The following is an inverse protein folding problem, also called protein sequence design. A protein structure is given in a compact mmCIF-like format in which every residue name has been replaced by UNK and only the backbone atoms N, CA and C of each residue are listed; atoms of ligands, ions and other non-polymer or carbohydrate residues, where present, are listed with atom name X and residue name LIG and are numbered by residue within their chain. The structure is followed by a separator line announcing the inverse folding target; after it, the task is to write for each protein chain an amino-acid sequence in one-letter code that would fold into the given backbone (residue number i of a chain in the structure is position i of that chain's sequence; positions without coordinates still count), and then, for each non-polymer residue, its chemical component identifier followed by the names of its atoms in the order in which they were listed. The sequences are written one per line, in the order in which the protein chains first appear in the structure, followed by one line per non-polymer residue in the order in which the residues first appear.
data_IF_972974337167
#
_entry.id   IF_972974337167
#
_cell.length_a   1.000
_cell.length_b   1.000
_cell.length_c   1.000
_cell.angle_alpha   90.00
_cell.angle_beta   90.00
_cell.angle_gamma   90.00
#
_symmetry.space_group_name_H-M   'P 1'
#
loop_
_entity.id
_entity.type
_entity.pdbx_description
1 polymer ?
#
# COMPACT_ATOMS: atom_id res chain seq x y z
N UNK A 1 -19.45 -65.63 15.60
CA UNK A 1 -20.71 -64.99 14.43
C UNK A 1 -21.51 -65.67 13.62
N UNK A 2 -22.77 -66.16 14.13
CA UNK A 2 -24.07 -66.60 13.56
C UNK A 2 -24.29 -65.56 12.58
N UNK A 3 -23.57 -66.07 11.46
CA UNK A 3 -24.25 -65.27 10.26
C UNK A 3 -25.60 -64.68 9.51
N UNK A 4 -26.62 -65.27 10.46
CA UNK A 4 -28.19 -65.40 9.73
C UNK A 4 -28.38 -64.04 10.89
N UNK A 5 -27.44 -63.47 11.63
CA UNK A 5 -28.27 -62.98 13.02
C UNK A 5 -27.48 -60.80 12.77
N UNK A 6 -27.02 -60.79 11.65
CA UNK A 6 -26.87 -59.41 11.09
C UNK A 6 -26.25 -58.67 12.66
N UNK A 7 -25.44 -59.64 13.66
CA UNK A 7 -24.72 -59.16 14.68
C UNK A 7 -25.33 -59.01 15.83
N UNK A 8 -26.80 -59.45 16.00
CA UNK A 8 -27.55 -59.27 17.10
C UNK A 8 -26.91 -60.58 18.23
N UNK A 9 -25.81 -61.15 17.80
CA UNK A 9 -25.24 -61.60 18.73
C UNK A 9 -24.26 -60.68 19.24
N UNK A 10 -23.77 -59.93 19.07
CA UNK A 10 -22.72 -59.15 19.23
C UNK A 10 -23.36 -58.23 20.55
N UNK A 11 -22.56 -58.46 21.95
CA UNK A 11 -23.32 -57.87 23.43
C UNK A 11 -22.70 -56.55 23.60
N UNK A 12 -21.92 -56.04 22.38
CA UNK A 12 -21.39 -54.50 22.68
C UNK A 12 -20.90 -54.35 21.13
N UNK A 13 -21.64 -53.64 20.92
CA UNK A 13 -21.37 -53.15 19.11
C UNK A 13 -20.19 -51.85 19.26
N UNK A 14 -20.46 -50.95 20.35
CA UNK A 14 -19.33 -50.09 19.86
C UNK A 14 -18.36 -50.83 20.68
N UNK A 15 -18.07 -51.91 21.26
CA UNK A 15 -16.42 -52.52 21.72
C UNK A 15 -16.74 -53.40 20.09
N UNK A 16 -17.20 -53.97 19.57
CA UNK A 16 -17.20 -54.73 18.45
C UNK A 16 -16.27 -53.96 16.96
N UNK A 17 -17.08 -52.59 17.22
CA UNK A 17 -16.74 -51.99 16.30
C UNK A 17 -15.44 -51.35 15.83
N UNK A 18 -15.01 -50.73 17.77
CA UNK A 18 -13.78 -50.77 17.99
C UNK A 18 -12.68 -51.85 17.40
N UNK A 19 -12.83 -52.84 18.06
CA UNK A 19 -11.85 -54.08 17.81
C UNK A 19 -11.56 -54.24 16.06
N UNK A 20 -12.86 -54.27 15.20
CA UNK A 20 -12.15 -54.35 14.04
C UNK A 20 -12.07 -53.02 13.44
N UNK A 21 -11.62 -52.10 13.97
CA UNK A 21 -10.73 -50.63 13.39
C UNK A 21 -12.24 -50.00 12.72
N UNK A 22 -13.19 -49.95 13.09
CA UNK A 22 -14.34 -49.11 12.43
C UNK A 22 -14.84 -48.65 13.14
N UNK A 23 -15.02 -47.17 12.20
CA UNK A 23 -15.45 -45.95 13.05
C UNK A 23 -17.16 -45.84 13.44
N UNK A 24 -17.66 -44.74 14.29
CA UNK A 24 -19.00 -44.67 14.77
C UNK A 24 -19.43 -44.08 13.34
N UNK A 25 -20.36 -43.91 13.00
CA UNK A 25 -21.13 -43.18 12.34
C UNK A 25 -23.12 -43.18 11.73
N UNK A 26 -23.33 -41.94 11.49
CA UNK A 26 -24.58 -41.99 11.12
C UNK A 26 -24.88 -41.05 9.87
N UNK A 27 -26.25 -41.21 9.17
CA UNK A 27 -26.25 -40.50 8.10
C UNK A 27 -27.40 -39.62 8.79
N UNK A 28 -27.62 -38.33 8.51
CA UNK A 28 -28.68 -37.07 8.94
C UNK A 28 -28.81 -36.38 7.96
N UNK A 29 -30.09 -35.44 8.83
CA UNK A 29 -30.14 -33.66 7.61
C UNK A 29 -30.06 -32.71 8.94
N UNK A 30 -29.65 -31.52 8.68
CA UNK A 30 -29.77 -30.29 9.45
C UNK A 30 -31.06 -29.64 8.65
N UNK A 31 -31.91 -29.76 9.92
CA UNK A 31 -33.21 -29.13 9.39
C UNK A 31 -33.98 -28.11 10.15
N UNK A 32 -34.69 -26.46 9.59
CA UNK A 32 -34.99 -25.74 10.02
C UNK A 32 -33.74 -24.38 9.38
N UNK A 33 -32.95 -24.54 8.91
CA UNK A 33 -32.67 -23.41 8.44
C UNK A 33 -31.08 -23.25 8.40
N UNK A 34 -30.24 -22.00 7.51
CA UNK A 34 -28.89 -21.91 8.14
C UNK A 34 -28.62 -21.52 9.66
N UNK A 35 -28.22 -21.81 10.77
CA UNK A 35 -28.28 -21.62 11.78
C UNK A 35 -27.26 -22.66 12.48
N UNK A 36 -27.53 -22.82 14.10
CA UNK A 36 -26.88 -23.55 15.35
C UNK A 36 -27.69 -24.97 15.40
N UNK A 37 -27.08 -25.86 15.98
CA UNK A 37 -27.65 -26.99 15.89
C UNK A 37 -26.98 -27.51 17.05
N UNK A 38 -27.88 -28.08 18.36
CA UNK A 38 -27.31 -29.17 18.99
C UNK A 38 -26.74 -30.40 18.59
N UNK A 39 -25.36 -30.75 18.04
CA UNK A 39 -25.12 -31.69 17.51
C UNK A 39 -25.10 -33.33 18.19
N UNK A 40 -24.49 -33.06 19.41
CA UNK A 40 -23.43 -33.88 20.19
C UNK A 40 -23.79 -33.69 21.79
N UNK A 41 -24.61 -34.82 22.79
CA UNK A 41 -24.20 -34.80 24.10
C UNK A 41 -22.99 -35.35 24.53
N UNK A 42 -21.68 -34.84 24.76
CA UNK A 42 -20.44 -35.60 25.39
C UNK A 42 -20.38 -35.65 27.02
N UNK A 43 -19.73 -36.87 27.49
CA UNK A 43 -18.93 -37.29 28.31
C UNK A 43 -17.90 -37.06 28.72
N UNK A 44 -17.08 -35.97 29.17
CA UNK A 44 -15.58 -35.99 28.84
C UNK A 44 -14.77 -35.86 30.16
N UNK A 45 -14.82 -36.69 30.65
CA UNK A 45 -13.55 -36.76 32.46
C UNK A 45 -12.69 -35.59 32.58
N UNK A 46 -12.26 -35.00 32.98
CA UNK A 46 -10.90 -34.34 32.99
C UNK A 46 -9.87 -34.68 33.08
N UNK A 47 -9.64 -35.88 32.59
CA UNK A 47 -8.17 -36.93 32.72
C UNK A 47 -8.22 -37.33 31.22
N UNK A 48 -7.52 -36.15 30.17
CA UNK A 48 -6.64 -37.16 28.60
C UNK A 48 -8.28 -37.31 27.48
N UNK A 49 -9.50 -36.52 28.18
CA UNK A 49 -10.47 -37.47 27.22
C UNK A 49 -10.35 -37.13 25.64
N UNK A 50 -10.72 -37.07 24.74
CA UNK A 50 -10.48 -36.73 23.68
C UNK A 50 -11.76 -36.98 22.90
N UNK A 51 -12.48 -36.09 21.91
CA UNK A 51 -13.72 -36.96 20.98
C UNK A 51 -13.21 -36.12 19.90
N UNK A 52 -13.55 -36.95 18.88
CA UNK A 52 -13.30 -36.49 17.42
C UNK A 52 -14.88 -36.92 16.66
N UNK A 53 -15.34 -35.68 15.89
CA UNK A 53 -16.49 -35.81 14.79
C UNK A 53 -16.19 -34.82 14.05
N UNK A 54 -16.48 -35.90 12.62
CA UNK A 54 -16.83 -35.17 11.60
C UNK A 54 -17.72 -35.50 10.77
N UNK A 55 -18.35 -34.61 9.67
CA UNK A 55 -19.18 -34.36 8.88
C UNK A 55 -18.50 -34.52 7.45
N UNK A 56 -19.13 -35.65 6.55
CA UNK A 56 -18.98 -35.68 5.25
C UNK A 56 -20.14 -35.12 4.26
N UNK A 57 -19.69 -35.00 3.45
CA UNK A 57 -21.00 -33.81 3.04
C UNK A 57 -20.79 -32.29 3.24
N UNK A 58 -21.87 -31.62 2.97
CA UNK A 58 -21.89 -30.26 3.28
C UNK A 58 -23.81 -29.49 3.01
N UNK A 59 -23.67 -28.62 3.00
CA UNK A 59 -24.98 -27.90 2.79
C UNK A 59 -25.17 -27.12 0.91
N UNK A 60 -25.81 -28.36 0.69
CA UNK A 60 -26.61 -28.40 -0.80
C UNK A 60 -26.12 -29.51 -1.59
N UNK A 61 -26.27 -29.73 -2.72
CA UNK A 61 -25.75 -31.32 -3.59
C UNK A 61 -25.99 -30.82 -5.28
N UNK A 62 -25.46 -29.48 -5.47
CA UNK A 62 -25.35 -29.06 -7.14
C UNK A 62 -23.91 -29.94 -7.85
N UNK A 63 -24.58 -29.72 -9.02
CA UNK A 63 -23.03 -30.17 -9.99
C UNK A 63 -22.54 -28.80 -10.05
N UNK A 64 -21.21 -29.23 -10.16
CA UNK A 64 -20.52 -28.34 -10.34
C UNK A 64 -20.20 -27.42 -9.16
N UNK A 65 -20.54 -28.02 -8.20
CA UNK A 65 -20.25 -27.53 -6.25
C UNK A 65 -19.43 -28.06 -6.00
N UNK A 66 -18.07 -28.45 -6.58
CA UNK A 66 -17.08 -29.55 -5.66
C UNK A 66 -17.17 -28.88 -4.08
N UNK A 67 -17.09 -27.44 -3.49
CA UNK A 67 -17.36 -27.49 -2.15
C UNK A 67 -18.83 -27.96 -1.32
N UNK A 68 -19.39 -28.62 -2.11
CA UNK A 68 -20.13 -29.10 -1.17
C UNK A 68 -20.24 -30.77 -1.13
N UNK A 69 -19.43 -31.89 -1.48
CA UNK A 69 -18.42 -32.49 -1.45
C UNK A 69 -17.40 -32.03 -0.21
N UNK A 70 -18.00 -31.57 0.65
CA UNK A 70 -17.06 -31.27 1.80
C UNK A 70 -16.35 -32.17 2.85
N UNK A 71 -16.09 -31.74 3.77
CA UNK A 71 -15.36 -32.22 5.03
C UNK A 71 -15.28 -31.26 6.10
N UNK A 72 -16.10 -31.58 7.55
CA UNK A 72 -15.42 -30.55 8.37
C UNK A 72 -15.03 -31.37 9.69
N UNK A 73 -14.08 -31.23 11.05
CA UNK A 73 -13.12 -31.94 11.42
C UNK A 73 -13.24 -31.20 13.05
N UNK A 74 -13.98 -31.68 13.69
CA UNK A 74 -14.43 -30.97 15.18
C UNK A 74 -13.70 -32.22 16.24
N UNK A 75 -12.06 -31.35 16.70
CA UNK A 75 -11.77 -32.34 17.63
C UNK A 75 -11.94 -31.40 19.13
N UNK A 76 -12.58 -32.29 20.11
CA UNK A 76 -12.62 -31.36 21.88
C UNK A 76 -11.39 -32.63 22.39
N UNK A 77 -11.01 -31.55 23.15
CA UNK A 77 -10.14 -32.32 24.50
C UNK A 77 -10.30 -31.56 25.41
N UNK A 78 -11.12 -32.58 26.52
CA UNK A 78 -11.07 -32.33 28.45
C UNK A 78 -9.58 -31.60 29.06
N UNK A 79 -9.94 -30.52 29.67
CA UNK A 79 -9.21 -30.23 30.58
C UNK A 79 -8.67 -30.89 31.56
N UNK A 80 -7.37 -30.40 31.97
CA UNK A 80 -6.88 -30.90 33.61
C UNK A 80 -7.72 -30.73 34.69
N UNK A 81 -9.26 -30.10 34.54
CA UNK A 81 -9.81 -29.50 35.69
C UNK A 81 -9.60 -28.01 36.56
N UNK A 82 -8.45 -27.55 35.69
CA UNK A 82 -7.67 -26.58 36.45
C UNK A 82 -7.28 -25.31 35.18
N UNK A 83 -8.49 -24.18 34.21
CA UNK A 83 -9.13 -24.48 35.08
C UNK A 83 -10.24 -25.70 34.06
N UNK A 84 -11.58 -26.43 34.73
CA UNK A 84 -12.48 -27.05 34.30
C UNK A 84 -12.97 -27.15 32.91
N UNK A 85 -12.59 -27.68 32.21
CA UNK A 85 -13.53 -27.27 30.61
C UNK A 85 -13.45 -28.19 29.95
N UNK A 86 -13.63 -27.90 28.39
CA UNK A 86 -13.09 -28.76 27.14
C UNK A 86 -12.10 -27.22 26.60
N UNK A 87 -10.83 -27.96 25.75
CA UNK A 87 -11.23 -27.19 24.39
C UNK A 87 -10.81 -27.69 23.31
N UNK A 88 -11.54 -27.12 21.95
CA UNK A 88 -11.93 -27.68 20.99
C UNK A 88 -11.35 -26.95 19.80
N UNK A 89 -10.92 -27.88 18.90
CA UNK A 89 -10.65 -26.95 17.64
C UNK A 89 -12.05 -27.58 16.07
N UNK A 90 -11.97 -26.49 15.58
CA UNK A 90 -13.01 -27.19 14.12
C UNK A 90 -12.16 -26.71 12.69
N UNK A 91 -11.75 -28.18 12.10
CA UNK A 91 -10.64 -27.86 10.74
C UNK A 91 -11.80 -27.36 9.73
N UNK A 92 -12.20 -26.10 9.42
CA UNK A 92 -12.75 -25.95 8.35
C UNK A 92 -12.37 -25.75 6.88
N UNK A 93 -12.51 -27.14 6.34
CA UNK A 93 -11.66 -27.21 4.93
C UNK A 93 -12.55 -26.54 4.02
N UNK A 94 -14.13 -26.42 3.84
CA UNK A 94 -15.15 -26.02 3.29
C UNK A 94 -15.99 -24.72 3.42
N UNK A 95 -16.66 -23.65 2.65
CA UNK A 95 -17.48 -23.30 3.06
C UNK A 95 -18.64 -23.24 3.60
N UNK A 96 -18.97 -24.75 2.97
CA UNK A 96 -20.61 -25.21 3.42
C UNK A 96 -20.49 -26.68 4.45
N UNK A 97 -19.68 -27.09 5.07
CA UNK A 97 -20.24 -27.75 5.89
C UNK A 97 -20.18 -27.17 7.39
N UNK A 98 -19.38 -27.59 8.49
CA UNK A 98 -19.25 -26.68 9.57
C UNK A 98 -18.39 -25.57 9.94
N UNK A 99 -19.46 -24.30 10.05
CA UNK A 99 -18.57 -22.98 10.09
C UNK A 99 -18.49 -22.83 11.57
N UNK A 100 -18.67 -23.15 12.63
CA UNK A 100 -18.49 -22.80 13.58
C UNK A 100 -18.94 -23.47 15.22
N UNK A 101 -18.51 -23.61 15.79
CA UNK A 101 -19.09 -24.26 16.84
C UNK A 101 -18.81 -23.99 18.21
N UNK A 102 -19.30 -24.52 19.42
CA UNK A 102 -19.66 -24.10 20.51
C UNK A 102 -19.90 -24.85 21.62
N UNK A 103 -19.87 -25.18 22.79
CA UNK A 103 -19.95 -25.94 23.68
C UNK A 103 -20.69 -25.17 24.78
N UNK A 104 -21.54 -26.37 25.99
CA UNK A 104 -22.02 -25.62 27.34
C UNK A 104 -21.84 -27.24 28.02
N UNK A 105 -21.37 -26.67 29.57
CA UNK A 105 -21.28 -27.66 30.82
C UNK A 105 -22.59 -27.51 30.97
N UNK A 106 -23.65 -29.23 31.29
CA UNK A 106 -24.78 -28.98 31.31
C UNK A 106 -24.92 -29.90 33.00
N UNK A 107 -24.05 -30.41 33.30
CA UNK A 107 -23.48 -30.94 34.38
C UNK A 107 -22.29 -32.01 34.46
N UNK A 108 -21.77 -32.39 35.80
CA UNK A 108 -20.47 -32.68 35.95
C UNK A 108 -19.26 -32.83 34.80
N UNK A 109 -19.18 -33.80 34.25
CA UNK A 109 -18.20 -33.97 32.99
C UNK A 109 -18.75 -33.69 31.75
N UNK A 110 -20.21 -33.77 31.83
CA UNK A 110 -21.22 -33.91 30.64
C UNK A 110 -21.23 -32.22 29.73
N UNK A 111 -21.13 -32.11 28.66
CA UNK A 111 -20.98 -31.22 27.70
C UNK A 111 -22.17 -31.43 26.78
N UNK A 112 -23.01 -29.92 26.13
CA UNK A 112 -23.50 -30.36 24.65
C UNK A 112 -22.89 -29.65 24.24
N UNK A 113 -22.78 -30.12 22.49
CA UNK A 113 -22.15 -29.30 21.69
C UNK A 113 -23.06 -29.13 20.20
N UNK A 114 -22.45 -27.89 20.18
CA UNK A 114 -23.36 -27.59 19.26
C UNK A 114 -22.56 -26.83 18.01
N UNK A 115 -22.63 -27.13 16.66
CA UNK A 115 -22.28 -26.72 15.29
C UNK A 115 -23.49 -25.70 14.99
N UNK A 116 -22.52 -24.30 14.27
CA UNK A 116 -23.02 -23.63 13.25
C UNK A 116 -22.59 -24.34 11.27
N UNK A 117 -24.06 -24.66 10.98
CA UNK A 117 -24.19 -25.06 9.29
C UNK A 117 -25.08 -24.21 8.58
N UNK A 118 -24.75 -24.30 7.50
CA UNK A 118 -26.01 -23.99 6.37
C UNK A 118 -27.08 -24.21 6.27
N UNK A 119 -27.66 -23.85 4.98
CA UNK A 119 -29.00 -24.48 4.54
C UNK A 119 -28.56 -25.47 3.56
N UNK A 120 -29.79 -26.59 3.86
CA UNK A 120 -29.72 -27.63 2.69
C UNK A 120 -28.66 -28.53 3.07
N UNK A 121 -27.50 -28.98 4.20
CA UNK A 121 -27.07 -29.83 4.95
C UNK A 121 -27.76 -30.87 5.06
N UNK A 122 -28.57 -31.87 3.78
CA UNK A 122 -29.36 -33.31 3.81
C UNK A 122 -28.54 -34.31 3.77
N UNK A 123 -28.83 -35.16 4.25
CA UNK A 123 -28.55 -36.63 4.15
C UNK A 123 -27.11 -36.63 4.08
N UNK A 124 -26.58 -35.92 5.12
CA UNK A 124 -24.30 -35.84 5.33
C UNK A 124 -24.18 -36.26 6.21
N UNK A 125 -22.98 -37.15 6.30
CA UNK A 125 -22.69 -38.30 7.05
C UNK A 125 -21.70 -38.07 8.29
N UNK A 126 -22.26 -38.09 9.32
CA UNK A 126 -21.60 -38.06 10.89
C UNK A 126 -20.49 -39.28 11.14
N UNK A 127 -19.39 -39.02 11.48
CA UNK A 127 -18.39 -39.58 11.61
C UNK A 127 -17.60 -39.70 13.70
N UNK A 128 -17.62 -40.90 14.09
CA UNK A 128 -17.28 -40.11 15.51
C UNK A 128 -16.33 -41.21 16.09
N UNK A 129 -15.30 -40.76 16.85
CA UNK A 129 -14.42 -41.89 17.79
C UNK A 129 -14.07 -40.88 19.09
N UNK A 130 -13.85 -41.33 19.90
CA UNK A 130 -13.36 -40.91 21.45
C UNK A 130 -12.51 -41.91 21.96
N UNK A 131 -12.10 -41.08 23.32
CA UNK A 131 -11.32 -42.17 24.29
C UNK A 131 -12.02 -42.98 25.05
N UNK A 132 -11.12 -44.15 25.79
CA UNK A 132 -12.46 -45.25 26.42
C UNK A 132 -12.70 -44.49 27.91
N UNK A 133 -12.65 -43.66 27.87
CA UNK A 133 -13.49 -42.65 29.25
C UNK A 133 -14.05 -41.63 28.94
N UNK A 134 -14.23 -41.37 27.47
CA UNK A 134 -15.45 -40.50 27.41
C UNK A 134 -16.40 -41.14 26.60
N UNK A 135 -17.48 -40.61 26.00
CA UNK A 135 -18.92 -40.86 25.84
C UNK A 135 -19.19 -40.07 24.38
N UNK A 136 -19.70 -40.58 23.51
CA UNK A 136 -20.69 -39.36 22.40
C UNK A 136 -22.03 -39.76 22.22
N UNK A 137 -22.79 -39.40 22.58
CA UNK A 137 -24.28 -39.40 21.81
C UNK A 137 -24.66 -38.07 20.42
N UNK A 138 -24.48 -38.79 19.46
CA UNK A 138 -25.02 -37.56 18.49
C UNK A 138 -26.35 -37.39 17.99
N UNK A 139 -27.17 -36.43 18.20
CA UNK A 139 -28.81 -36.21 17.73
C UNK A 139 -28.70 -36.19 16.39
N UNK A 140 -29.44 -37.19 15.50
CA UNK A 140 -29.92 -37.46 14.77
C UNK A 140 -30.39 -36.48 14.03
N UNK A 141 -31.43 -35.88 15.05
CA UNK A 141 -32.29 -34.67 15.28
C UNK A 141 -32.42 -33.66 15.86
N UNK A 142 -31.18 -32.80 15.63
CA UNK A 142 -30.72 -32.13 16.21
C UNK A 142 -31.57 -30.64 16.76
N UNK A 143 -31.87 -30.05 17.87
CA UNK A 143 -32.58 -29.15 17.78
C UNK A 143 -32.20 -27.88 17.26
N UNK A 144 -32.57 -26.96 16.70
CA UNK A 144 -31.92 -25.97 15.56
C UNK A 144 -32.66 -24.49 16.18
N UNK A 145 -31.72 -23.49 16.54
CA UNK A 145 -32.07 -22.00 16.70
C UNK A 145 -31.09 -21.32 15.49
N UNK A 146 -32.10 -20.29 15.21
CA UNK A 146 -31.43 -19.26 13.75
C UNK A 146 -29.88 -18.48 14.35
N UNK A 147 -29.86 -18.12 15.26
CA UNK A 147 -28.72 -17.52 16.36
C UNK A 147 -28.52 -18.51 17.39
N UNK A 148 -26.63 -18.09 17.58
CA UNK A 148 -26.21 -18.95 18.24
C UNK A 148 -26.81 -19.03 19.85
N UNK A 149 -26.88 -20.20 20.83
CA UNK A 149 -27.78 -19.75 21.64
C UNK A 149 -26.60 -18.91 22.92
N UNK A 150 -27.25 -18.21 23.66
CA UNK A 150 -26.47 -17.45 24.94
C UNK A 150 -25.91 -19.10 26.09
N UNK A 151 -25.15 -18.13 26.57
CA UNK A 151 -24.12 -19.12 27.18
C UNK A 151 -23.48 -20.43 26.97
N UNK A 152 -22.98 -20.28 25.72
CA UNK A 152 -22.27 -21.43 25.18
C UNK A 152 -20.77 -20.42 24.90
N UNK A 153 -20.14 -21.87 25.71
CA UNK A 153 -18.35 -21.37 25.22
C UNK A 153 -18.68 -21.48 23.54
N UNK A 154 -17.28 -20.45 22.95
CA UNK A 154 -16.49 -20.91 21.81
C UNK A 154 -15.67 -21.60 21.38
N UNK A 155 -15.38 -22.16 20.32
CA UNK A 155 -14.29 -23.15 19.81
C UNK A 155 -13.39 -22.27 19.21
N UNK A 156 -12.29 -23.01 18.86
CA UNK A 156 -11.34 -22.13 18.04
C UNK A 156 -11.33 -22.38 16.18
N UNK A 157 -11.95 -22.48 15.19
CA UNK A 157 -11.85 -22.27 13.87
C UNK A 157 -10.33 -22.16 12.98
N UNK A 158 -9.93 -23.28 12.87
CA UNK A 158 -8.77 -23.15 11.98
C UNK A 158 -9.84 -23.13 10.78
N UNK A 159 -9.68 -22.17 9.94
CA UNK A 159 -9.57 -22.01 8.72
C UNK A 159 -8.42 -22.53 7.68
N UNK A 160 -8.79 -23.37 6.60
CA UNK A 160 -7.54 -23.58 5.95
C UNK A 160 -7.96 -23.66 4.59
N UNK A 161 -7.10 -22.85 4.76
CA UNK A 161 -6.88 -22.11 2.92
C UNK A 161 -6.78 -22.80 2.00
N UNK A 162 -7.67 -22.90 0.40
CA UNK A 162 -7.85 -23.15 -0.22
C UNK A 162 -8.10 -22.47 -1.68
N UNK A 163 -8.49 -22.65 -3.50
CA UNK A 163 -9.11 -22.27 -4.23
C UNK A 163 -10.24 -21.89 -3.87
N UNK A 164 -11.41 -22.63 -3.21
CA UNK A 164 -12.35 -22.51 -2.57
C UNK A 164 -12.82 -21.16 -1.41
N UNK A 165 -11.79 -21.41 -0.11
CA UNK A 165 -11.52 -20.49 0.69
C UNK A 165 -10.30 -19.71 0.58
N UNK A 166 -10.07 -18.83 -0.31
CA UNK A 166 -8.98 -17.65 -0.19
C UNK A 166 -8.83 -16.94 0.84
N UNK A 167 -7.61 -16.75 0.95
CA UNK A 167 -7.39 -15.73 1.79
C UNK A 167 -7.74 -14.20 2.13
N UNK A 168 -8.20 -12.98 2.85
CA UNK A 168 -8.38 -12.26 2.35
C UNK A 168 -6.89 -11.48 2.64
N UNK A 169 -6.40 -10.29 1.93
CA UNK A 169 -5.26 -9.47 2.34
C UNK A 169 -4.91 -9.53 4.26
N UNK A 170 -6.10 -8.86 4.46
CA UNK A 170 -5.73 -9.00 6.18
C UNK A 170 -5.37 -10.12 6.61
N UNK A 171 -5.68 -11.60 6.02
CA UNK A 171 -5.44 -12.79 6.72
C UNK A 171 -3.86 -12.67 6.76
N UNK A 172 -3.52 -12.44 5.60
CA UNK A 172 -2.15 -12.73 5.35
C UNK A 172 -1.17 -11.38 5.49
N UNK A 173 -1.79 -10.67 5.75
CA UNK A 173 -0.77 -9.04 6.34
C UNK A 173 -0.49 -8.50 5.42
N UNK A 174 -0.83 -8.73 3.83
CA UNK A 174 -0.63 -7.99 2.67
C UNK A 174 -1.65 -6.37 2.46
N UNK A 175 -1.47 -5.45 1.46
CA UNK A 175 -2.15 -4.59 1.64
C UNK A 175 -3.54 -5.55 0.19
N UNK A 176 -4.70 -4.50 0.60
CA UNK A 176 -5.87 -4.77 -0.28
C UNK A 176 -5.39 -4.33 -1.65
N UNK A 177 -6.38 -4.81 -2.70
CA UNK A 177 -6.54 -4.16 -3.91
C UNK A 177 -6.92 -2.63 -3.91
N UNK A 178 -7.74 -2.22 -3.01
CA UNK A 178 -8.39 -0.59 -2.76
C UNK A 178 -6.86 0.05 -2.17
N UNK A 179 -5.96 -1.01 -1.84
CA UNK A 179 -4.64 0.39 -1.26
C UNK A 179 -4.34 -0.19 0.46
N UNK A 180 -3.56 0.42 1.01
CA UNK A 180 -3.44 0.30 2.08
C UNK A 180 -2.30 1.78 2.71
N UNK A 181 -2.16 1.40 4.23
CA UNK A 181 -0.66 2.22 4.26
C UNK A 181 0.26 1.55 4.82
N UNK A 182 1.52 1.93 3.86
CA UNK A 182 2.54 1.38 4.88
C UNK A 182 3.43 2.10 6.07
N UNK A 183 3.35 1.28 6.98
CA UNK A 183 3.91 2.14 8.08
C UNK A 183 5.44 2.32 7.90
N UNK A 184 6.17 2.06 7.08
CA UNK A 184 7.77 2.19 6.84
C UNK A 184 7.72 2.20 5.37
N UNK A 185 9.17 1.96 4.85
CA UNK A 185 9.80 2.04 4.23
C UNK A 185 9.56 1.12 2.74
N UNK A 186 8.87 1.47 1.42
CA UNK A 186 9.31 0.69 0.31
C UNK A 186 10.29 0.74 -0.23
N UNK A 187 11.26 -0.28 -0.17
CA UNK A 187 12.58 -0.46 -0.99
C UNK A 187 11.96 -1.44 -2.13
N UNK A 188 12.79 -1.20 -3.25
CA UNK A 188 12.47 -2.39 -4.41
C UNK A 188 14.06 -2.66 -4.66
N UNK A 189 14.44 -4.19 -4.45
CA UNK A 189 15.42 -5.09 -4.90
C UNK A 189 16.16 -4.82 -3.33
N UNK A 190 16.12 -4.20 -2.27
CA UNK A 190 16.48 -3.56 -1.38
C UNK A 190 16.15 -2.95 0.02
N UNK A 191 16.57 -3.29 1.13
CA UNK A 191 15.68 -2.19 2.28
C UNK A 191 16.35 -0.62 2.21
N UNK A 192 15.66 0.33 2.93
CA UNK A 192 15.60 1.18 2.52
C UNK A 192 16.72 1.52 3.80
N UNK A 193 17.87 2.67 4.24
CA UNK A 193 18.42 3.26 5.02
C UNK A 193 17.83 4.83 4.64
N UNK A 194 17.32 5.38 3.89
CA UNK A 194 17.10 6.26 3.77
C UNK A 194 15.72 6.69 5.27
N UNK A 195 15.27 5.71 5.97
CA UNK A 195 14.35 5.68 6.85
C UNK A 195 13.20 6.62 6.19
N UNK A 196 12.48 6.47 7.33
CA UNK A 196 10.61 6.98 7.49
C UNK A 196 10.09 6.70 6.23
N UNK A 197 9.33 7.73 5.95
CA UNK A 197 8.65 7.62 4.96
C UNK A 197 9.34 7.47 3.40
N UNK A 198 9.84 6.63 2.65
CA UNK A 198 10.98 6.74 1.68
C UNK A 198 10.57 5.61 0.56
N UNK A 199 11.11 5.60 -0.52
CA UNK A 199 11.10 4.95 -1.39
C UNK A 199 12.48 4.64 -1.79
N UNK A 200 12.85 3.26 -1.58
CA UNK A 200 14.54 3.31 -2.38
C UNK A 200 14.46 2.59 -3.90
N UNK A 201 15.27 2.62 -4.57
CA UNK A 201 15.25 2.10 -6.01
C UNK A 201 16.12 1.95 -6.31
N UNK A 202 16.94 0.27 -6.36
CA UNK A 202 18.26 -0.52 -6.86
C UNK A 202 18.94 -0.90 -5.61
N UNK A 203 19.29 0.50 -4.91
CA UNK A 203 20.00 0.41 -3.48
C UNK A 203 19.58 0.80 -2.34
N UNK A 204 20.36 1.14 -1.21
CA UNK A 204 19.31 1.35 -0.07
C UNK A 204 19.37 2.82 0.43
N UNK A 205 20.30 3.67 -0.57
CA UNK A 205 20.21 4.85 -0.25
C UNK A 205 19.74 6.10 -1.38
N UNK A 206 19.68 5.71 -2.13
CA UNK A 206 18.69 6.20 -3.55
C UNK A 206 17.65 6.32 -3.51
N UNK A 207 16.99 7.43 -3.49
CA UNK A 207 14.97 7.19 -4.04
C UNK A 207 14.54 8.40 -3.55
N UNK A 208 13.78 8.39 -2.89
CA UNK A 208 12.51 9.27 -2.75
C UNK A 208 12.14 9.81 -1.10
N UNK A 209 12.24 10.68 -0.20
CA UNK A 209 11.85 10.65 0.89
C UNK A 209 11.20 12.07 1.43
N UNK A 210 10.04 11.66 2.19
CA UNK A 210 9.81 12.75 2.88
C UNK A 210 9.92 13.29 3.96
N UNK A 211 10.88 14.67 3.98
CA UNK A 211 10.80 15.32 5.16
C UNK A 211 10.05 16.19 5.51
N UNK A 212 9.55 16.15 5.75
CA UNK A 212 8.31 17.53 6.34
C UNK A 212 6.87 17.52 5.32
N UNK A 213 5.85 18.15 6.16
CA UNK A 213 5.11 17.95 5.49
C UNK A 213 5.63 19.34 4.53
N UNK A 214 4.80 19.00 2.87
CA UNK A 214 5.08 19.51 1.61
C UNK A 214 6.38 19.43 1.26
N UNK A 215 7.57 18.46 1.95
CA UNK A 215 8.82 18.21 1.46
C UNK A 215 8.68 17.02 0.71
N UNK A 216 9.39 16.63 -0.51
CA UNK A 216 9.78 15.56 -0.73
C UNK A 216 10.95 15.96 -1.58
N UNK A 217 11.82 15.06 -1.10
CA UNK A 217 13.16 15.06 -1.04
C UNK A 217 13.70 13.76 -2.12
N UNK A 218 14.23 14.26 -3.04
CA UNK A 218 15.38 13.24 -4.00
C UNK A 218 16.93 12.97 -3.42
N UNK A 219 16.80 11.58 -3.30
CA UNK A 219 18.18 11.25 -2.76
C UNK A 219 18.94 9.93 -3.83
N UNK A 220 20.27 10.21 -3.87
CA UNK A 220 21.05 9.55 -4.29
C UNK A 220 22.69 9.30 -3.74
N UNK A 221 22.87 7.92 -3.53
CA UNK A 221 24.03 7.50 -2.66
C UNK A 221 24.25 8.38 -1.70
N UNK A 222 23.08 8.54 -0.24
CA UNK A 222 23.25 9.57 0.94
C UNK A 222 22.88 10.57 0.54
N UNK A 223 23.32 11.29 -0.92
CA UNK A 223 22.84 12.71 -0.50
C UNK A 223 21.39 13.34 -1.51
N UNK A 224 21.00 14.20 -0.27
CA UNK A 224 19.99 14.75 -0.74
C UNK A 224 20.23 16.18 -2.14
N UNK A 225 19.68 15.59 -3.33
CA UNK A 225 20.42 16.04 -4.25
C UNK A 225 18.92 17.44 -4.76
N UNK A 226 17.89 16.95 -4.75
CA UNK A 226 16.74 18.11 -5.09
C UNK A 226 15.52 17.99 -4.40
N UNK A 227 14.65 19.32 -4.10
CA UNK A 227 13.69 19.01 -3.48
C UNK A 227 12.70 19.49 -4.31
N UNK A 228 11.19 19.09 -3.74
CA UNK A 228 10.61 19.25 -4.39
C UNK A 228 9.25 20.33 -2.97
N UNK A 229 8.84 21.36 -3.83
CA UNK A 229 7.61 21.86 -2.26
C UNK A 229 6.76 22.72 -3.13
N UNK A 230 5.63 22.93 -2.52
CA UNK A 230 4.35 23.83 -3.38
C UNK A 230 4.73 24.81 -4.13
N UNK A 231 5.63 25.96 -3.92
CA UNK A 231 5.73 26.90 -4.41
C UNK A 231 7.20 26.96 -5.44
N UNK A 232 8.30 25.69 -5.49
CA UNK A 232 9.65 26.10 -6.40
C UNK A 232 9.61 24.12 -5.87
N UNK A 233 11.08 24.19 -7.21
CA UNK A 233 11.75 23.10 -7.28
C UNK A 233 13.22 23.43 -6.77
N UNK A 234 13.38 23.38 -5.65
CA UNK A 234 15.35 23.84 -5.11
C UNK A 234 16.20 22.27 -5.78
N UNK A 235 17.08 22.55 -6.49
CA UNK A 235 17.82 21.85 -6.98
C UNK A 235 19.65 22.00 -5.41
N UNK A 236 19.69 20.89 -5.23
CA UNK A 236 21.42 21.10 -4.65
C UNK A 236 22.76 20.86 -5.27
N UNK A 237 22.30 20.56 -6.29
CA UNK A 237 23.54 20.48 -7.35
C UNK A 237 23.27 21.01 -8.15
N UNK A 238 24.42 21.22 -8.81
CA UNK A 238 24.32 21.79 -10.52
C UNK A 238 23.37 21.18 -11.25
N UNK A 239 22.51 21.88 -12.25
CA UNK A 239 21.83 20.95 -12.94
C UNK A 239 22.43 21.19 -14.53
N UNK A 240 22.89 19.91 -15.01
CA UNK A 240 22.98 19.70 -16.48
C UNK A 240 21.86 20.03 -17.39
N UNK A 241 21.59 20.67 -18.65
CA UNK A 241 20.76 21.20 -19.21
C UNK A 241 21.88 20.97 -21.02
N UNK A 242 20.98 19.69 -21.48
CA UNK A 242 21.54 19.73 -23.06
C UNK A 242 21.15 20.35 -23.69
N UNK A 243 19.51 21.30 -23.40
CA UNK A 243 19.33 22.36 -24.66
C UNK A 243 19.15 23.63 -23.77
N UNK A 244 18.34 24.30 -24.13
CA UNK A 244 17.63 25.73 -24.24
C UNK A 244 16.85 25.93 -22.50
N UNK A 245 17.52 26.91 -22.14
CA UNK A 245 16.27 27.32 -20.91
C UNK A 245 15.71 28.79 -21.51
N UNK A 246 14.45 28.36 -21.24
CA UNK A 246 13.75 29.96 -21.39
C UNK A 246 13.09 30.16 -20.14
N UNK A 247 13.20 31.35 -19.60
CA UNK A 247 12.99 31.67 -18.48
C UNK A 247 11.62 32.57 -18.79
N UNK A 248 10.30 32.61 -18.48
CA UNK A 248 8.98 33.88 -18.13
C UNK A 248 10.26 35.30 -17.86
N UNK A 249 10.90 35.04 -17.05
CA UNK A 249 11.86 36.74 -16.47
C UNK A 249 12.89 36.75 -17.22
N UNK A 250 13.40 37.60 -17.66
CA UNK A 250 15.24 37.33 -18.31
C UNK A 250 15.94 38.64 -17.15
N UNK A 251 15.47 39.35 -16.42
CA UNK A 251 15.61 40.46 -15.37
C UNK A 251 16.94 40.00 -14.86
N UNK A 252 17.14 38.99 -14.25
CA UNK A 252 18.18 38.75 -13.75
C UNK A 252 19.31 38.57 -14.49
N UNK A 253 18.95 38.08 -16.26
CA UNK A 253 20.02 37.99 -16.96
C UNK A 253 20.56 39.61 -17.82
N UNK A 254 19.21 39.91 -17.85
CA UNK A 254 19.57 41.36 -19.31
C UNK A 254 20.10 42.56 -18.07
N UNK A 255 20.12 42.39 -16.73
CA UNK A 255 21.35 43.33 -15.90
C UNK A 255 22.54 42.94 -15.89
N UNK A 256 22.95 42.38 -16.39
CA UNK A 256 24.61 41.71 -16.61
C UNK A 256 25.11 41.81 -18.11
N UNK A 257 24.28 42.44 -19.08
CA UNK A 257 25.27 42.38 -20.03
C UNK A 257 24.89 43.22 -21.10
N UNK A 258 25.87 44.48 -21.84
CA UNK A 258 25.24 45.01 -22.93
C UNK A 258 24.08 44.75 -23.67
N UNK A 259 23.14 44.90 -23.98
CA UNK A 259 22.24 44.10 -24.97
C UNK A 259 22.24 45.22 -26.23
N UNK A 260 23.38 46.33 -26.45
CA UNK A 260 23.16 47.26 -27.73
C UNK A 260 24.45 48.56 -27.57
N UNK A 261 24.30 49.12 -28.71
CA UNK A 261 25.36 50.44 -28.60
C UNK A 261 25.42 51.04 -29.52
N UNK A 262 25.44 52.02 -29.52
CA UNK A 262 25.07 53.15 -30.66
C UNK A 262 25.72 54.48 -30.28
N UNK A 263 25.69 55.58 -31.57
CA UNK A 263 26.10 57.12 -31.36
C UNK A 263 24.93 57.61 -30.71
N UNK A 264 25.04 58.11 -30.05
CA UNK A 264 23.47 59.02 -29.71
C UNK A 264 23.56 60.68 -30.48
N UNK A 265 23.00 61.87 -29.99
CA UNK A 265 22.56 62.41 -31.10
C UNK A 265 23.54 63.34 -31.32
N UNK A 266 23.58 63.91 -32.54
CA UNK A 266 24.66 64.56 -32.92
C UNK A 266 25.05 66.38 -32.27
N UNK A 267 26.64 66.67 -31.84
CA UNK A 267 26.63 67.85 -31.33
C UNK A 267 27.46 68.30 -31.97
N UNK A 268 27.19 69.82 -32.15
CA UNK A 268 28.15 70.84 -32.64
C UNK A 268 28.89 71.89 -32.05
N UNK A 269 29.82 71.73 -32.71
CA UNK A 269 31.41 72.96 -31.79
C UNK A 269 31.52 73.85 -32.68
N UNK A 270 31.09 74.89 -33.15
CA UNK A 270 31.53 75.93 -34.00
C UNK A 270 32.67 77.46 -33.64
N UNK A 271 33.34 77.38 -34.32
CA UNK A 271 34.53 78.18 -33.98
C UNK A 271 34.62 79.70 -35.10
N UNK A 272 34.82 80.77 -34.49
CA UNK A 272 34.80 82.12 -35.89
C UNK A 272 36.47 81.50 -36.75
N UNK A 273 36.17 82.40 -37.76
CA UNK A 273 37.75 82.46 -38.51
C UNK A 273 38.71 83.08 -38.16
N UNK A 274 38.73 84.11 -37.33
CA UNK A 274 39.87 84.60 -36.39
C UNK A 274 40.52 84.39 -35.40
N UNK A 275 40.13 83.09 -34.63
CA UNK A 275 40.73 82.71 -33.59
C UNK A 275 41.14 81.31 -34.17
N UNK A 276 42.29 81.27 -33.44
CA UNK A 276 42.75 79.55 -33.19
C UNK A 276 42.58 78.88 -31.96
N UNK A 277 42.15 77.40 -32.44
CA UNK A 277 41.07 76.70 -31.64
C UNK A 277 41.54 75.60 -31.10
N UNK A 278 41.51 74.41 -29.97
CA UNK A 278 41.66 73.35 -29.66
C UNK A 278 40.47 72.78 -29.22
N UNK A 279 39.79 71.84 -30.15
CA UNK A 279 38.69 71.18 -29.37
C UNK A 279 39.03 69.61 -29.34
N UNK A 280 38.66 68.79 -27.80
CA UNK A 280 38.38 67.67 -26.99
C UNK A 280 37.15 67.15 -27.43
N UNK A 281 36.71 65.88 -27.58
CA UNK A 281 35.70 65.39 -27.35
C UNK A 281 35.43 65.63 -25.66
N UNK A 282 34.24 65.33 -25.37
CA UNK A 282 34.27 65.53 -24.08
C UNK A 282 34.37 64.01 -23.83
N UNK A 283 34.39 63.38 -22.26
CA UNK A 283 33.92 61.67 -21.85
C UNK A 283 32.83 61.05 -23.13
N UNK A 284 33.51 60.11 -23.63
CA UNK A 284 32.71 58.86 -24.00
C UNK A 284 32.13 59.71 -25.49
N UNK A 285 32.77 60.77 -25.92
CA UNK A 285 32.24 61.43 -27.60
C UNK A 285 33.32 61.31 -28.27
N UNK A 286 32.93 60.84 -29.74
CA UNK A 286 33.90 60.50 -30.56
C UNK A 286 33.75 61.65 -32.42
N UNK A 287 34.67 62.01 -32.75
CA UNK A 287 34.27 63.26 -34.17
C UNK A 287 33.83 62.32 -34.73
N UNK A 288 32.42 62.67 -35.56
CA UNK A 288 31.38 62.10 -36.55
C UNK A 288 31.50 63.23 -37.82
N UNK A 289 32.25 64.37 -37.77
CA UNK A 289 32.35 65.01 -38.91
C UNK A 289 33.22 66.50 -38.68
N UNK A 290 33.74 67.20 -39.76
CA UNK A 290 34.65 68.79 -39.54
C UNK A 290 33.24 68.98 -40.64
N UNK A 291 33.70 70.81 -40.40
CA UNK A 291 32.61 71.36 -40.86
C UNK A 291 34.24 72.87 -41.26
N UNK A 292 33.85 72.83 -43.16
CA UNK A 292 34.86 73.51 -43.89
C UNK A 292 33.92 74.45 -44.47
N UNK A 293 34.92 75.57 -44.04
CA UNK A 293 34.14 76.99 -44.76
C UNK A 293 35.01 78.00 -45.23
N UNK A 294 34.39 78.45 -46.68
CA UNK A 294 35.09 79.45 -47.43
C UNK A 294 35.38 80.62 -46.83
N UNK A 295 36.65 81.60 -46.94
CA UNK A 295 36.79 82.30 -45.88
C UNK A 295 36.73 83.57 -47.08
N UNK A 296 36.59 83.49 -48.29
CA UNK A 296 36.41 84.46 -49.09
C UNK A 296 37.94 84.39 -50.44
N UNK A 297 37.84 85.61 -51.03
CA UNK A 297 39.34 85.56 -52.29
C UNK A 297 40.12 85.26 -51.82
N UNK A 298 41.17 84.31 -52.30
CA UNK A 298 42.79 84.55 -52.03
C UNK A 298 43.06 84.42 -50.05
N UNK A 299 42.29 83.37 -49.95
CA UNK A 299 42.28 82.35 -48.51
C UNK A 299 42.35 80.95 -48.49
N UNK A 300 42.85 80.39 -47.98
CA UNK A 300 42.69 78.81 -47.34
C UNK A 300 41.21 78.36 -46.95
N UNK A 301 40.84 76.98 -46.99
CA UNK A 301 39.80 77.18 -45.92
C UNK A 301 39.80 76.83 -44.93
N UNK A 302 39.15 76.94 -43.96
CA UNK A 302 39.02 77.16 -42.44
C UNK A 302 38.42 76.12 -42.18
N UNK A 303 38.61 75.56 -41.04
CA UNK A 303 37.51 74.86 -40.24
C UNK A 303 36.43 75.31 -39.54
N UNK A 304 35.92 75.45 -39.61
CA UNK A 304 34.38 76.45 -38.93
C UNK A 304 33.84 75.30 -37.71
N UNK A 305 34.41 74.08 -37.47
CA UNK A 305 33.52 73.48 -36.38
C UNK A 305 33.78 72.37 -36.63
N UNK A 306 33.40 71.14 -35.44
CA UNK A 306 33.53 70.06 -35.59
C UNK A 306 31.91 69.25 -35.16
N UNK A 307 32.00 68.43 -35.74
CA UNK A 307 30.78 67.59 -35.43
C UNK A 307 30.83 66.34 -34.40
N UNK A 308 30.55 65.75 -34.03
CA UNK A 308 30.91 64.90 -32.56
C UNK A 308 29.59 63.96 -31.95
N UNK A 309 29.56 63.07 -31.16
CA UNK A 309 28.38 62.79 -30.45
C UNK A 309 29.01 61.39 -29.33
N UNK A 310 28.15 61.07 -28.56
CA UNK A 310 28.48 60.24 -27.46
C UNK A 310 28.40 58.83 -28.15
N UNK A 311 28.95 58.05 -27.73
CA UNK A 311 29.30 56.62 -27.53
C UNK A 311 27.82 56.00 -26.64
N UNK A 312 26.88 55.40 -26.78
CA UNK A 312 26.04 55.18 -25.91
C UNK A 312 26.40 53.36 -25.85
N UNK A 313 26.05 52.77 -24.64
CA UNK A 313 25.44 51.57 -24.61
C UNK A 313 24.09 51.29 -24.10
N UNK A 314 23.37 49.79 -24.62
CA UNK A 314 22.43 49.87 -23.72
C UNK A 314 22.54 48.70 -22.78
N UNK A 315 21.97 49.19 -21.40
CA UNK A 315 21.83 48.16 -20.75
C UNK A 315 20.53 48.15 -19.59
N UNK A 316 19.73 46.38 -19.35
CA UNK A 316 18.50 46.59 -18.37
C UNK A 316 18.05 47.46 -19.12
N UNK A 317 17.00 48.17 -20.30
CA UNK A 317 16.19 48.96 -20.49
C UNK A 317 16.84 50.40 -20.61
N UNK A 318 17.93 50.84 -20.33
CA UNK A 318 18.09 52.39 -20.20
C UNK A 318 19.66 52.35 -20.90
N UNK A 319 19.63 53.77 -21.82
CA UNK A 319 21.14 54.08 -22.38
C UNK A 319 21.66 54.52 -21.64
N UNK A 320 23.42 54.66 -21.66
CA UNK A 320 24.13 54.76 -20.76
C UNK A 320 25.11 55.99 -21.52
N UNK A 321 25.83 56.89 -21.67
CA UNK A 321 26.82 57.46 -22.15
C UNK A 321 28.24 56.62 -21.61
N UNK A 322 28.72 56.10 -22.84
CA UNK A 322 30.03 55.59 -22.33
C UNK A 322 31.06 56.79 -21.56
N UNK A 323 31.89 55.99 -20.52
CA UNK A 323 33.11 57.14 -20.26
C UNK A 323 34.55 56.83 -20.84
N UNK A 324 35.15 57.96 -20.91
CA UNK A 324 36.08 58.20 -21.78
C UNK A 324 37.17 57.92 -20.02
N UNK A 325 38.66 56.88 -20.02
CA UNK A 325 40.00 57.06 -19.29
C UNK A 325 40.86 58.00 -19.12
#
# INVERSE_FOLDING_TARGET
LQKNQNGADIPDKKLFLRNIGTTNSTTMSFSGGAGWFKLATVTMPQASSVVYISLIGGAGYNVNSPMQAGISELVLRAGNGNPKGLTGALWRRTSVGFTNFAWVNTSGDTYDVYVEIGNYATGVNIQWDYTSNASVTIHTSPTYTANKPTGLTDGTVYVIYSSHIKPTAADVGALSLSGGQLNGALGIGTSSVLGGNSIVLGDNDTGFKQNGDGNLDVYANSVHVMRFVSGSIQSNKTINITGRVNPSDYGNFDSRYVKDVRLGSQQYYGVNNWQTWNFQCPSGHVLTGINVQDTGSNSADNIAGVYYRPVQKYINGTWYNVASV
#
